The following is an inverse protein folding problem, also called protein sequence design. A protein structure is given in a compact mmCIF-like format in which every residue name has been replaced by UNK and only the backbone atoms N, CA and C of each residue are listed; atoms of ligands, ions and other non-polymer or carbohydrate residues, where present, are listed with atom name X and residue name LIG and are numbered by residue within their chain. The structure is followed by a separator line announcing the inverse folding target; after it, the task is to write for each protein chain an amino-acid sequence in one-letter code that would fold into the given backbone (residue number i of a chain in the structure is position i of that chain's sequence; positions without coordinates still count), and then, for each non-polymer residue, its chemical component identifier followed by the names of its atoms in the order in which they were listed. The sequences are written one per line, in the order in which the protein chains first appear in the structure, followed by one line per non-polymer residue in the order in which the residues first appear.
data_IF_966022030053
#
_entry.id   IF_966022030053
#
_cell.length_a   1.000
_cell.length_b   1.000
_cell.length_c   1.000
_cell.angle_alpha   90.00
_cell.angle_beta   90.00
_cell.angle_gamma   90.00
#
_symmetry.space_group_name_H-M   'P 1'
#
loop_
_entity.id
_entity.type
_entity.pdbx_description
1 polymer ?
#
# COMPACT_ATOMS: atom_id res chain seq x y z
N UNK A 1 -33.64 -31.32 36.26
CA UNK A 1 -31.47 -31.30 36.21
C UNK A 1 -31.56 -31.02 34.83
N UNK A 2 -32.13 -31.62 33.79
CA UNK A 2 -32.22 -31.67 32.41
C UNK A 2 -32.43 -30.45 32.49
N UNK A 3 -33.59 -29.60 32.08
CA UNK A 3 -34.09 -28.64 31.53
C UNK A 3 -33.21 -27.75 32.12
N UNK A 4 -32.92 -27.73 33.61
CA UNK A 4 -31.85 -26.70 33.46
C UNK A 4 -30.60 -26.41 32.94
N UNK A 5 -29.67 -27.58 32.85
CA UNK A 5 -28.40 -28.02 31.97
C UNK A 5 -28.65 -27.29 30.50
N UNK A 6 -30.14 -28.01 29.38
CA UNK A 6 -30.44 -27.39 28.70
C UNK A 6 -30.58 -26.36 28.52
N UNK A 7 -31.02 -25.18 29.16
CA UNK A 7 -31.12 -23.85 29.25
C UNK A 7 -29.96 -23.06 29.66
N UNK A 8 -28.77 -23.62 30.36
CA UNK A 8 -27.92 -22.94 30.48
C UNK A 8 -26.55 -23.19 29.39
N UNK A 9 -26.62 -24.34 28.56
CA UNK A 9 -25.91 -24.05 27.57
C UNK A 9 -26.41 -23.58 26.20
N UNK A 10 -28.04 -23.62 26.08
CA UNK A 10 -28.37 -22.95 25.07
C UNK A 10 -28.13 -21.24 25.26
N UNK A 11 -28.42 -20.95 26.59
CA UNK A 11 -27.75 -19.28 26.95
C UNK A 11 -26.58 -18.87 26.52
N UNK A 12 -25.51 -19.80 27.06
CA UNK A 12 -24.59 -20.36 26.66
C UNK A 12 -23.70 -19.82 25.00
N UNK A 13 -24.76 -20.55 23.96
CA UNK A 13 -24.63 -20.24 22.91
C UNK A 13 -25.19 -19.11 22.29
N UNK A 14 -26.25 -19.19 22.72
CA UNK A 14 -26.54 -17.61 22.37
C UNK A 14 -25.76 -16.22 22.62
N UNK A 15 -25.14 -16.31 23.65
CA UNK A 15 -24.63 -15.48 24.23
C UNK A 15 -23.18 -15.32 23.50
N UNK A 16 -22.71 -16.55 23.12
CA UNK A 16 -20.93 -16.78 22.46
C UNK A 16 -21.24 -16.01 21.04
N UNK A 17 -22.50 -16.09 20.05
CA UNK A 17 -23.27 -14.45 19.04
C UNK A 17 -23.47 -13.80 19.39
N UNK A 18 -24.06 -13.46 20.77
CA UNK A 18 -24.48 -12.05 20.49
C UNK A 18 -24.06 -11.06 21.78
N UNK A 19 -23.52 -11.94 22.84
CA UNK A 19 -22.87 -11.05 23.76
C UNK A 19 -21.58 -10.36 23.50
N UNK A 20 -20.96 -9.03 23.39
CA UNK A 20 -19.53 -9.25 23.20
C UNK A 20 -18.66 -9.48 24.87
N UNK A 21 -19.11 -9.79 25.82
CA UNK A 21 -18.62 -9.92 26.93
C UNK A 21 -18.85 -11.04 27.58
N UNK A 22 -19.88 -12.01 26.79
CA UNK A 22 -19.57 -13.39 26.93
C UNK A 22 -18.77 -14.27 28.29
N UNK A 23 -19.15 -14.47 28.94
CA UNK A 23 -18.32 -14.97 29.94
C UNK A 23 -18.22 -17.37 29.56
N UNK A 24 -16.75 -17.29 29.95
CA UNK A 24 -16.32 -18.47 29.72
C UNK A 24 -17.87 -19.93 30.74
N UNK A 25 -17.91 -20.75 30.06
CA UNK A 25 -19.22 -21.55 30.82
C UNK A 25 -17.90 -22.19 32.14
N UNK A 26 -18.19 -22.29 33.17
CA UNK A 26 -18.00 -23.39 33.78
C UNK A 26 -18.75 -24.64 33.81
N UNK A 27 -17.76 -25.41 33.29
CA UNK A 27 -18.67 -26.82 32.92
C UNK A 27 -18.86 -27.57 34.38
N UNK A 28 -18.09 -27.41 35.35
CA UNK A 28 -18.19 -28.22 36.68
C UNK A 28 -19.47 -28.04 36.91
N UNK A 29 -20.66 -26.63 36.53
CA UNK A 29 -22.12 -26.46 36.49
C UNK A 29 -22.88 -27.15 36.33
N UNK A 30 -22.49 -27.96 35.51
CA UNK A 30 -23.47 -29.17 34.29
C UNK A 30 -23.42 -30.53 34.66
N UNK A 31 -24.44 -31.13 34.83
CA UNK A 31 -24.38 -32.49 34.91
C UNK A 31 -23.59 -33.47 34.10
N UNK A 32 -22.67 -34.38 34.80
CA UNK A 32 -21.88 -35.13 33.78
C UNK A 32 -22.34 -35.06 32.33
N UNK A 33 -23.65 -35.65 31.63
CA UNK A 33 -23.76 -36.19 30.64
C UNK A 33 -23.56 -34.90 29.78
N UNK A 34 -23.62 -33.43 30.35
CA UNK A 34 -23.72 -32.59 29.71
C UNK A 34 -22.18 -31.62 29.53
N UNK A 35 -21.49 -31.96 30.16
CA UNK A 35 -20.28 -31.75 30.50
C UNK A 35 -19.22 -31.72 29.02
N UNK A 36 -18.82 -32.76 28.43
CA UNK A 36 -18.67 -32.67 27.19
C UNK A 36 -19.11 -31.97 25.93
N UNK A 37 -20.52 -31.78 26.12
CA UNK A 37 -20.96 -30.45 25.26
C UNK A 37 -20.59 -28.94 26.01
N UNK A 38 -20.59 -28.87 26.94
CA UNK A 38 -20.35 -27.58 27.50
C UNK A 38 -18.63 -27.21 27.05
N UNK A 39 -17.91 -28.53 27.25
CA UNK A 39 -16.34 -28.23 27.06
C UNK A 39 -16.31 -28.19 25.48
N UNK A 40 -17.55 -28.60 24.15
CA UNK A 40 -17.22 -28.10 23.08
C UNK A 40 -18.08 -26.64 23.06
N UNK A 41 -18.82 -26.56 23.86
CA UNK A 41 -19.22 -25.01 23.43
C UNK A 41 -18.16 -23.64 23.91
N UNK A 42 -17.16 -24.09 24.92
CA UNK A 42 -16.14 -23.38 25.06
C UNK A 42 -15.15 -23.56 24.11
N UNK A 43 -14.83 -24.38 23.53
CA UNK A 43 -13.64 -24.47 22.27
C UNK A 43 -14.19 -23.72 21.18
N UNK A 44 -15.67 -23.18 20.54
CA UNK A 44 -16.35 -22.63 20.05
C UNK A 44 -16.46 -20.86 20.32
N UNK A 45 -16.79 -20.78 21.59
CA UNK A 45 -16.52 -19.41 22.25
C UNK A 45 -14.72 -18.99 21.98
N UNK A 46 -14.18 -19.82 22.04
CA UNK A 46 -12.60 -19.27 22.33
C UNK A 46 -12.59 -18.82 20.60
N UNK A 47 -13.08 -20.13 19.96
CA UNK A 47 -12.47 -19.69 18.23
C UNK A 47 -13.36 -18.15 17.94
N UNK A 48 -14.50 -18.57 17.98
CA UNK A 48 -15.04 -17.27 17.44
C UNK A 48 -14.54 -15.80 18.68
N UNK A 49 -13.54 -15.59 19.85
CA UNK A 49 -13.41 -14.30 20.17
C UNK A 49 -12.39 -14.42 19.65
N UNK A 50 -10.99 -15.25 18.68
CA UNK A 50 -10.05 -14.92 18.30
C UNK A 50 -10.36 -14.29 17.02
N UNK A 51 -11.39 -15.26 16.17
CA UNK A 51 -11.94 -14.42 15.09
C UNK A 51 -12.61 -12.78 15.26
N UNK A 52 -13.05 -12.77 16.29
CA UNK A 52 -13.41 -11.62 16.21
C UNK A 52 -12.70 -10.39 16.35
N UNK A 53 -11.30 -10.73 17.52
CA UNK A 53 -10.25 -9.68 17.39
C UNK A 53 -9.04 -9.81 16.54
N UNK A 54 -9.33 -10.73 15.34
CA UNK A 54 -8.31 -10.80 14.10
C UNK A 54 -9.03 -9.88 13.18
N UNK A 55 -10.58 -9.98 12.84
CA UNK A 55 -11.50 -9.05 11.70
C UNK A 55 -11.36 -7.84 12.62
N UNK A 56 -11.67 -7.63 14.00
CA UNK A 56 -11.34 -6.04 14.33
C UNK A 56 -9.82 -5.70 13.97
N UNK A 57 -8.97 -6.44 14.27
CA UNK A 57 -7.49 -5.93 13.92
C UNK A 57 -7.28 -5.90 12.39
N UNK A 58 -7.80 -6.48 11.43
CA UNK A 58 -7.31 -6.32 10.15
C UNK A 58 -8.40 -5.10 9.43
N UNK A 59 -9.87 -5.05 10.15
CA UNK A 59 -10.10 -3.70 10.15
C UNK A 59 -10.33 -2.42 10.34
N UNK A 60 -9.33 -2.27 11.64
CA UNK A 60 -8.07 -0.68 11.62
C UNK A 60 -6.87 -0.91 10.79
N UNK A 61 -6.77 -2.01 9.49
CA UNK A 61 -5.80 -1.67 8.87
C UNK A 61 -4.12 -2.13 9.96
N UNK A 62 -4.44 -3.00 10.67
CA UNK A 62 -3.56 -3.75 12.07
C UNK A 62 -3.05 -4.93 11.34
N UNK A 63 -1.69 -4.62 10.65
CA UNK A 63 -1.39 -6.11 9.72
C UNK A 63 -0.24 -6.76 10.83
N UNK A 64 0.50 -6.15 11.38
CA UNK A 64 1.66 -6.55 12.45
C UNK A 64 1.40 -7.52 13.84
N UNK A 65 -0.24 -7.53 13.88
CA UNK A 65 -0.53 -7.88 15.73
C UNK A 65 -0.80 -9.24 15.31
N UNK A 66 -2.08 -9.68 15.85
CA UNK A 66 -2.57 -10.87 16.51
C UNK A 66 -2.60 -11.97 15.49
N UNK A 67 -2.04 -13.16 15.26
CA UNK A 67 -2.25 -14.26 14.13
C UNK A 67 -3.37 -15.33 15.05
N UNK A 68 -4.54 -15.79 14.57
CA UNK A 68 -5.25 -16.81 15.54
C UNK A 68 -4.36 -18.11 15.31
N UNK A 69 -4.64 -18.55 16.15
CA UNK A 69 -4.47 -20.23 16.16
C UNK A 69 -4.30 -21.13 14.77
N UNK A 70 -3.68 -21.87 14.27
CA UNK A 70 -3.80 -22.48 12.94
C UNK A 70 -5.03 -23.16 12.92
N UNK A 71 -5.45 -24.51 14.36
CA UNK A 71 -6.56 -25.14 13.94
C UNK A 71 -7.89 -24.41 14.25
N UNK A 72 -7.81 -23.00 14.34
CA UNK A 72 -8.90 -22.18 14.13
C UNK A 72 -9.31 -21.97 12.49
N UNK A 73 -10.33 -22.83 12.29
CA UNK A 73 -10.69 -22.94 10.71
C UNK A 73 -11.53 -21.23 9.94
N UNK A 74 -12.06 -21.07 11.55
CA UNK A 74 -12.84 -19.98 11.45
C UNK A 74 -12.35 -19.05 10.86
N UNK A 75 -11.11 -18.86 10.68
CA UNK A 75 -10.25 -17.92 10.45
C UNK A 75 -9.22 -18.35 9.20
N UNK A 76 -9.34 -18.92 8.36
CA UNK A 76 -9.26 -19.09 7.07
C UNK A 76 -8.62 -18.24 6.23
N UNK A 77 -10.44 -17.76 5.76
CA UNK A 77 -10.12 -16.99 4.81
C UNK A 77 -9.70 -15.23 5.28
N UNK A 78 -10.06 -15.00 6.76
CA UNK A 78 -9.47 -13.67 7.63
C UNK A 78 -7.77 -13.50 7.31
N UNK A 79 -6.96 -15.09 7.37
CA UNK A 79 -5.81 -14.91 7.44
C UNK A 79 -5.15 -15.33 5.92
N UNK A 80 -6.26 -15.77 4.92
CA UNK A 80 -5.71 -15.49 3.48
C UNK A 80 -5.58 -13.89 2.92
N UNK A 81 -7.03 -12.91 3.59
CA UNK A 81 -7.40 -11.43 3.44
C UNK A 81 -6.12 -10.99 4.11
N UNK A 82 -5.45 -11.30 5.33
CA UNK A 82 -4.59 -11.06 5.64
C UNK A 82 -3.09 -11.11 4.98
N UNK A 83 -2.47 -11.97 4.28
CA UNK A 83 -1.85 -12.28 3.95
C UNK A 83 -1.60 -11.24 2.37
N UNK A 84 -2.80 -11.67 1.55
CA UNK A 84 -3.15 -10.52 0.49
C UNK A 84 -2.71 -8.74 0.75
N UNK A 85 -3.45 -8.33 2.33
CA UNK A 85 -2.81 -7.04 2.36
C UNK A 85 -1.54 -6.72 2.52
N UNK A 86 -0.85 -7.64 3.14
CA UNK A 86 0.49 -7.38 3.67
C UNK A 86 1.66 -7.36 2.42
N UNK A 87 0.92 -8.03 1.39
CA UNK A 87 1.39 -8.32 0.24
C UNK A 87 1.61 -7.25 -0.71
N UNK A 88 0.20 -6.68 -0.60
CA UNK A 88 -0.35 -5.26 -1.72
C UNK A 88 0.43 -4.07 -0.78
N UNK A 89 0.53 -4.33 0.66
CA UNK A 89 1.12 -2.93 1.35
C UNK A 89 2.85 -2.83 0.89
N UNK A 90 3.61 -4.05 0.91
CA UNK A 90 4.83 -4.49 0.48
C UNK A 90 4.93 -3.53 -1.06
N UNK A 91 4.06 -4.28 -1.91
CA UNK A 91 4.29 -3.20 -4.01
C UNK A 91 4.06 -1.85 -3.42
N UNK A 92 3.06 -1.61 -2.88
CA UNK A 92 2.63 -0.22 -2.64
C UNK A 92 3.46 0.37 -2.06
N UNK A 93 4.27 -0.40 -1.40
CA UNK A 93 6.00 0.67 -0.51
C UNK A 93 6.84 0.73 -1.71
N UNK A 94 6.91 -0.67 -2.75
CA UNK A 94 7.97 -0.60 -3.55
C UNK A 94 7.40 0.30 -4.87
N UNK A 95 6.07 0.84 -5.48
CA UNK A 95 5.91 1.94 -6.09
C UNK A 95 6.02 3.42 -5.72
N UNK A 96 5.89 3.12 -4.32
CA UNK A 96 6.28 4.73 -3.85
C UNK A 96 7.56 4.80 -3.89
N UNK A 97 8.80 4.06 -4.10
CA UNK A 97 10.56 3.85 -3.80
C UNK A 97 10.63 4.37 -5.82
N UNK A 98 9.31 4.32 -6.35
CA UNK A 98 9.87 4.56 -8.31
C UNK A 98 9.86 2.96 -8.40
N UNK A 99 9.67 1.83 -8.24
CA UNK A 99 9.32 0.57 -8.56
C UNK A 99 8.22 0.69 -9.88
N UNK A 100 7.70 0.84 -10.48
CA UNK A 100 6.77 0.46 -11.23
C UNK A 100 6.30 -0.54 -11.95
N UNK A 101 7.45 -1.61 -11.62
CA UNK A 101 7.34 -2.96 -12.20
C UNK A 101 6.20 -3.93 -11.41
N UNK A 102 5.78 -3.49 -10.14
CA UNK A 102 5.10 -4.16 -9.38
C UNK A 102 3.63 -4.12 -10.34
N UNK A 103 2.78 -5.72 -9.76
CA UNK A 103 1.53 -6.19 -10.58
C UNK A 103 1.37 -6.89 -9.09
N UNK A 104 -0.22 -6.34 -9.40
CA UNK A 104 -1.44 -7.23 -8.49
C UNK A 104 -1.91 -8.17 -8.99
N UNK A 105 -2.90 -9.71 -9.06
CA UNK A 105 -3.61 -10.43 -9.57
C UNK A 105 -4.67 -10.98 -9.03
N UNK A 106 -4.68 -10.92 -7.34
CA UNK A 106 -5.30 -11.27 -6.53
C UNK A 106 -6.33 -10.98 -5.95
N UNK A 107 -6.50 -9.55 -6.32
CA UNK A 107 -7.70 -8.73 -5.73
C UNK A 107 -8.87 -8.13 -6.46
N UNK A 108 -9.21 -8.72 -7.62
CA UNK A 108 -10.24 -8.53 -8.66
C UNK A 108 -9.96 -7.04 -9.12
N UNK A 109 -11.25 -6.53 -8.93
CA UNK A 109 -11.18 -5.01 -10.02
C UNK A 109 -9.97 -4.02 -9.12
N UNK A 110 -9.82 -4.65 -7.89
CA UNK A 110 -8.74 -3.26 -7.37
C UNK A 110 -7.48 -4.02 -8.07
N UNK A 111 -7.01 -4.95 -8.47
CA UNK A 111 -5.76 -5.43 -8.97
C UNK A 111 -5.63 -4.63 -10.60
N UNK A 112 -6.88 -4.50 -10.92
CA UNK A 112 -6.79 -3.99 -12.46
C UNK A 112 -6.54 -2.42 -11.97
N UNK A 113 -7.51 -1.78 -11.10
CA UNK A 113 -7.08 -0.56 -11.07
C UNK A 113 -5.61 -0.06 -9.82
N UNK A 114 -4.86 -1.20 -9.55
CA UNK A 114 -3.74 -0.78 -8.73
C UNK A 114 -2.53 -0.82 -10.51
N UNK A 115 -2.86 -1.54 -11.06
CA UNK A 115 -1.96 -2.16 -12.29
C UNK A 115 -2.03 -1.15 -13.02
N UNK A 116 -3.01 -0.13 -13.46
CA UNK A 116 -3.21 0.68 -14.30
C UNK A 116 -3.03 2.02 -13.78
N UNK A 117 -3.06 2.39 -11.82
CA UNK A 117 -2.28 3.44 -11.83
C UNK A 117 -0.55 3.21 -11.92
N UNK A 118 -0.44 2.32 -11.92
CA UNK A 118 1.36 1.78 -11.62
C UNK A 118 1.58 2.19 -13.16
N UNK A 119 1.31 1.63 -14.18
CA UNK A 119 1.48 1.74 -15.63
C UNK A 119 1.50 3.44 -16.23
N UNK A 120 0.43 3.91 -15.52
CA UNK A 120 0.03 5.25 -15.99
C UNK A 120 1.72 6.53 -14.67
N UNK A 121 2.10 5.88 -13.95
CA UNK A 121 2.87 6.52 -12.88
C UNK A 121 4.54 6.12 -13.40
N UNK A 122 4.44 5.01 -14.34
CA UNK A 122 5.50 5.05 -15.24
C UNK A 122 5.59 5.69 -16.56
N UNK A 123 4.65 5.74 -17.49
CA UNK A 123 4.73 6.35 -18.33
C UNK A 123 5.01 8.34 -18.00
N UNK A 124 4.50 8.37 -17.03
CA UNK A 124 4.28 9.82 -16.09
C UNK A 124 6.08 9.98 -16.24
N UNK A 125 6.69 9.07 -15.44
CA UNK A 125 8.23 9.50 -14.90
C UNK A 125 8.93 9.10 -16.48
N UNK A 126 9.13 8.22 -17.14
CA UNK A 126 9.89 8.27 -18.74
C UNK A 126 9.56 9.75 -19.42
N UNK A 127 8.33 10.01 -19.59
CA UNK A 127 8.22 11.25 -19.83
C UNK A 127 9.47 12.01 -19.05
N UNK A 128 8.83 12.47 -17.83
CA UNK A 128 9.96 13.28 -17.18
C UNK A 128 11.05 13.07 -18.09
N UNK A 129 11.62 12.28 -17.65
CA UNK A 129 12.78 12.06 -17.94
C UNK A 129 13.68 12.32 -19.40
N UNK A 130 12.41 11.75 -20.52
CA UNK A 130 12.93 12.41 -21.61
C UNK A 130 13.08 13.99 -21.53
N UNK A 131 12.08 14.91 -21.28
CA UNK A 131 12.21 16.15 -20.69
C UNK A 131 13.04 16.77 -20.28
N UNK A 132 13.92 15.96 -19.07
CA UNK A 132 14.79 16.71 -18.62
C UNK A 132 16.52 16.23 -19.41
N UNK A 133 15.89 15.26 -20.01
CA UNK A 133 17.31 15.07 -20.66
C UNK A 133 17.59 16.52 -22.40
N UNK A 134 16.42 16.02 -22.59
CA UNK A 134 15.57 17.12 -23.71
C UNK A 134 16.67 18.82 -23.29
N UNK A 135 15.81 19.22 -22.21
CA UNK A 135 16.39 20.30 -21.91
C UNK A 135 17.83 20.40 -21.08
N UNK A 136 18.48 19.14 -20.86
CA UNK A 136 19.60 19.40 -20.48
C UNK A 136 21.03 19.66 -21.79
N UNK A 137 20.31 18.73 -22.70
CA UNK A 137 21.14 19.10 -23.81
C UNK A 137 20.97 20.15 -25.01
N UNK A 138 19.61 20.69 -24.90
CA UNK A 138 19.64 22.30 -24.97
C UNK A 138 20.21 23.33 -24.56
N UNK A 139 20.69 23.14 -22.81
CA UNK A 139 21.77 24.06 -22.36
C UNK A 139 22.78 23.66 -23.13
N UNK A 140 23.48 22.62 -22.78
CA UNK A 140 24.83 22.26 -23.61
C UNK A 140 24.98 22.67 -24.74
N UNK A 141 24.32 22.44 -25.92
CA UNK A 141 24.23 23.24 -26.74
C UNK A 141 23.99 24.85 -27.22
N UNK A 142 23.46 25.27 -25.99
CA UNK A 142 23.24 26.89 -25.56
C UNK A 142 24.54 27.79 -24.93
N UNK A 143 25.40 26.35 -24.40
CA UNK A 143 26.54 27.05 -23.71
C UNK A 143 27.90 26.62 -25.18
N UNK A 144 27.22 25.89 -25.49
CA UNK A 144 28.74 25.29 -27.00
C UNK A 144 28.38 27.06 -27.40
N UNK A 145 27.13 27.19 -27.88
CA UNK A 145 27.09 27.91 -28.86
C UNK A 145 27.43 29.56 -28.55
N UNK A 146 27.45 30.15 -27.22
CA UNK A 146 27.89 30.93 -26.72
C UNK A 146 29.63 30.97 -26.56
N UNK A 147 29.68 30.07 -26.60
CA UNK A 147 31.53 29.57 -26.44
C UNK A 147 32.10 29.85 -27.66
N UNK A 148 31.92 29.32 -28.69
CA UNK A 148 31.79 29.92 -29.80
C UNK A 148 31.60 31.08 -30.31
N UNK A 149 30.66 31.49 -29.91
CA UNK A 149 30.33 33.25 -30.57
C UNK A 149 31.32 34.00 -29.96
N UNK A 150 31.69 33.57 -28.59
CA UNK A 150 32.84 34.33 -27.53
C UNK A 150 33.99 34.53 -28.33
N UNK A 151 34.81 33.08 -28.70
CA UNK A 151 35.36 33.09 -29.66
C UNK A 151 35.86 34.19 -30.55
N UNK A 152 34.75 33.71 -31.45
CA UNK A 152 34.66 34.72 -32.67
C UNK A 152 34.70 36.00 -32.34
N UNK A 153 33.88 36.77 -31.18
CA UNK A 153 34.55 38.25 -31.37
C UNK A 153 35.47 38.72 -31.04
N UNK A 154 35.94 37.59 -29.96
CA UNK A 154 37.83 37.68 -29.84
C UNK A 154 38.98 37.59 -30.54
N UNK A 155 38.57 36.73 -31.81
CA UNK A 155 39.40 36.89 -32.97
C UNK A 155 38.58 37.89 -33.95
N UNK A 156 37.98 39.10 -33.60
CA UNK A 156 37.69 40.01 -34.60
C UNK A 156 38.10 41.46 -34.50
N UNK A 157 38.72 41.72 -35.37
CA UNK A 157 38.86 43.23 -35.37
C UNK A 157 38.08 44.05 -35.26
N UNK A 158 37.11 43.72 -35.28
CA UNK A 158 35.94 44.93 -35.91
C UNK A 158 34.91 45.10 -34.79
N UNK A 159 33.95 45.77 -34.45
CA UNK A 159 32.97 46.02 -33.49
C UNK A 159 31.67 44.79 -34.39
N UNK A 160 31.63 43.98 -33.43
CA UNK A 160 29.63 43.48 -33.84
C UNK A 160 28.98 43.75 -33.18
N UNK A 161 27.84 44.22 -34.29
CA UNK A 161 26.71 44.13 -33.72
C UNK A 161 25.93 43.24 -33.54
N UNK A 162 25.54 42.58 -32.09
CA UNK A 162 24.11 41.20 -32.25
C UNK A 162 23.23 42.22 -31.85
N UNK A 163 21.91 41.59 -32.48
CA UNK A 163 20.31 41.57 -32.09
C UNK A 163 19.84 40.50 -31.60
N UNK A 164 19.25 40.38 -30.64
CA UNK A 164 18.50 39.80 -30.30
C UNK A 164 16.97 39.04 -31.02
N UNK A 165 16.48 38.15 -31.15
CA UNK A 165 15.28 38.22 -30.98
C UNK A 165 13.70 39.07 -31.02
N UNK A 166 14.09 39.71 -29.79
CA UNK A 166 13.41 40.68 -29.23
C UNK A 166 13.67 42.51 -29.57
N UNK A 167 14.73 42.18 -30.78
CA UNK A 167 15.11 43.62 -31.12
C UNK A 167 15.87 44.65 -30.47
N UNK A 168 16.74 43.70 -29.17
CA UNK A 168 17.47 44.23 -28.30
C UNK A 168 18.93 44.50 -29.11
N UNK A 169 19.24 45.27 -29.34
CA UNK A 169 20.98 45.66 -29.70
C UNK A 169 21.97 45.91 -28.46
N UNK A 170 23.12 45.14 -28.86
CA UNK A 170 24.46 45.10 -28.08
C UNK A 170 25.49 45.19 -28.73
N UNK A 171 26.26 46.38 -28.51
CA UNK A 171 27.47 46.45 -29.31
C UNK A 171 28.39 45.46 -28.44
N UNK A 172 29.38 44.83 -28.87
CA UNK A 172 30.18 44.09 -27.92
C UNK A 172 31.73 44.43 -29.39
N UNK A 173 32.51 44.96 -28.13
CA UNK A 173 33.79 45.41 -28.63
C UNK A 173 34.95 44.33 -28.41
N UNK A 174 36.00 44.05 -29.13
CA UNK A 174 36.92 43.21 -28.94
C UNK A 174 37.65 44.07 -27.96
N UNK A 175 38.61 42.57 -26.73
CA UNK A 175 39.12 43.02 -25.66
C UNK A 175 40.79 43.37 -26.56
N UNK A 176 40.92 44.80 -26.52
CA UNK A 176 42.27 45.18 -26.74
C UNK A 176 43.17 44.63 -25.74
#
# INVERSE_FOLDING_TARGET
MEEKNCKLLFEYLRDILYDPKVKTLDVNELDEPYQKLGLGLNYLERAVKEMKAYSAALSKGDLSGFTPSRENFLCENLKNIHANLNHLTWQAKQVAKGDYSQTVSYLGEFSEAFNTMTKQLREREMILERKAEAEKRHAEMAESYNQLLMELIARSEEEILVTSLTGRKILLQPRG
#
